data_IF_357624325248
#
_entry.id   IF_357624325248
#
_cell.length_a   1.000
_cell.length_b   1.000
_cell.length_c   1.000
_cell.angle_alpha   90.00
_cell.angle_beta   90.00
_cell.angle_gamma   90.00
#
_symmetry.space_group_name_H-M   'P 1'
#
loop_
_entity.id
_entity.type
_entity.pdbx_description
1 polymer ?
#
# COMPACT_ATOMS: atom_id res chain seq x y z
N UNK A 1 -44.24 -1.33 55.36
CA UNK A 1 -43.51 0.04 54.24
C UNK A 1 -42.63 0.62 54.12
N UNK A 2 -42.65 1.54 55.22
CA UNK A 2 -41.89 2.39 55.86
C UNK A 2 -40.24 1.86 56.01
N UNK A 3 -39.98 0.68 56.28
CA UNK A 3 -38.59 0.16 57.26
C UNK A 3 -38.20 -0.60 55.92
N UNK A 4 -39.01 -1.19 55.15
CA UNK A 4 -38.80 -1.76 54.37
C UNK A 4 -37.71 -0.83 53.28
N UNK A 5 -38.81 0.32 52.54
CA UNK A 5 -37.92 1.55 51.65
C UNK A 5 -36.58 2.12 52.26
N UNK A 6 -36.42 2.03 53.68
CA UNK A 6 -35.54 2.53 54.38
C UNK A 6 -33.91 1.48 53.87
N UNK A 7 -33.75 0.24 53.66
CA UNK A 7 -33.25 -0.95 53.65
C UNK A 7 -32.55 -0.81 52.58
N UNK A 8 -32.92 -0.21 51.26
CA UNK A 8 -32.87 -0.02 49.98
C UNK A 8 -32.54 1.09 49.44
N UNK A 9 -31.72 0.81 48.36
CA UNK A 9 -30.82 2.53 47.87
C UNK A 9 -32.10 3.06 46.77
N UNK A 10 -31.98 4.46 46.86
CA UNK A 10 -32.52 4.61 45.75
C UNK A 10 -32.76 4.36 44.12
N UNK A 11 -31.77 4.02 43.88
CA UNK A 11 -31.53 3.47 42.26
C UNK A 11 -32.19 2.33 42.48
N UNK A 12 -31.72 1.15 43.43
CA UNK A 12 -32.44 -0.22 43.33
C UNK A 12 -33.70 0.08 43.51
N UNK A 13 -34.65 1.28 44.30
CA UNK A 13 -36.11 1.07 44.23
C UNK A 13 -36.64 0.91 43.04
N UNK A 14 -36.10 1.85 42.05
CA UNK A 14 -35.83 2.50 40.77
C UNK A 14 -35.89 0.83 39.94
N UNK A 15 -34.84 0.15 39.99
CA UNK A 15 -34.34 -0.81 39.00
C UNK A 15 -35.58 -2.26 39.39
N UNK A 16 -35.24 -2.34 40.75
CA UNK A 16 -36.17 -3.46 41.09
C UNK A 16 -37.68 -3.06 41.87
N UNK A 17 -38.90 -2.88 41.20
CA UNK A 17 -39.62 -2.65 41.70
C UNK A 17 -40.52 -3.80 42.25
N UNK A 18 -40.47 -4.47 41.36
CA UNK A 18 -41.10 -6.49 41.47
C UNK A 18 -40.45 -6.73 42.65
N UNK A 19 -38.93 -6.88 42.90
CA UNK A 19 -38.83 -7.63 44.22
C UNK A 19 -39.14 -6.44 45.25
N UNK A 20 -39.48 -5.51 45.50
CA UNK A 20 -39.55 -4.77 46.69
C UNK A 20 -41.24 -5.16 46.67
N UNK A 21 -42.14 -5.27 45.82
CA UNK A 21 -43.62 -5.53 45.67
C UNK A 21 -43.83 -6.94 46.58
N UNK A 22 -43.32 -8.10 45.89
CA UNK A 22 -42.61 -9.46 46.97
C UNK A 22 -42.76 -9.16 48.51
N UNK A 23 -41.65 -8.41 48.64
CA UNK A 23 -41.34 -8.68 49.92
C UNK A 23 -42.24 -7.68 50.73
N UNK A 24 -42.81 -6.48 50.60
CA UNK A 24 -44.19 -5.86 50.99
C UNK A 24 -45.49 -7.03 51.59
N UNK A 25 -45.46 -7.79 50.15
CA UNK A 25 -46.66 -8.31 50.08
C UNK A 25 -46.34 -9.87 51.15
N UNK A 26 -44.90 -10.42 51.21
CA UNK A 26 -44.90 -10.98 52.21
C UNK A 26 -44.54 -10.48 53.99
N UNK A 27 -44.47 -9.12 54.30
CA UNK A 27 -43.97 -8.57 55.28
C UNK A 27 -45.67 -8.50 55.70
N UNK A 28 -46.66 -7.99 54.97
CA UNK A 28 -48.22 -7.34 54.94
C UNK A 28 -48.61 -8.72 55.46
N UNK A 29 -48.70 -9.83 54.81
CA UNK A 29 -49.72 -10.85 55.04
C UNK A 29 -49.15 -11.80 56.34
N UNK A 30 -48.01 -11.44 56.63
CA UNK A 30 -47.33 -12.18 58.15
C UNK A 30 -47.94 -11.24 59.23
N UNK A 31 -48.62 -9.81 58.84
CA UNK A 31 -49.19 -8.89 59.98
C UNK A 31 -50.36 -9.13 60.14
N UNK A 32 -50.90 -9.30 58.88
CA UNK A 32 -52.58 -9.44 58.93
C UNK A 32 -52.96 -10.59 58.90
N UNK A 33 -52.54 -12.03 59.00
CA UNK A 33 -52.56 -13.57 59.86
C UNK A 33 -53.64 -13.52 60.85
N UNK A 34 -53.42 -12.99 61.30
CA UNK A 34 -54.68 -12.75 63.12
C UNK A 34 -55.67 -12.18 62.74
N UNK A 35 -55.60 -11.85 61.74
CA UNK A 35 -56.94 -10.71 61.38
C UNK A 35 -57.46 -11.69 60.21
N UNK A 36 -57.55 -12.56 59.87
CA UNK A 36 -57.93 -13.10 58.97
C UNK A 36 -58.08 -12.86 57.53
N UNK A 37 -57.15 -11.17 56.75
CA UNK A 37 -56.92 -11.07 55.91
C UNK A 37 -56.12 -10.77 55.09
N UNK A 38 -56.20 -11.81 53.51
CA UNK A 38 -55.26 -12.15 52.68
C UNK A 38 -54.85 -10.85 52.02
N UNK A 39 -53.41 -10.80 51.71
CA UNK A 39 -52.83 -9.59 50.60
C UNK A 39 -52.78 -10.19 49.54
N UNK A 40 -53.53 -10.22 48.30
CA UNK A 40 -53.32 -11.23 47.16
C UNK A 40 -51.95 -10.11 46.48
N UNK A 41 -52.39 -9.17 46.14
CA UNK A 41 -51.21 -7.99 45.61
C UNK A 41 -50.88 -6.56 45.83
N UNK A 42 -49.44 -6.76 45.83
CA UNK A 42 -49.63 -4.76 46.21
C UNK A 42 -48.20 -4.64 45.07
N UNK A 43 -48.79 -2.61 45.05
CA UNK A 43 -47.66 -2.09 43.32
C UNK A 43 -47.72 -1.30 44.09
N UNK A 44 -46.53 -0.61 44.00
CA UNK A 44 -46.37 0.88 44.09
C UNK A 44 -46.34 1.48 42.72
N UNK A 45 -47.42 2.51 43.17
CA UNK A 45 -47.70 3.56 41.95
C UNK A 45 -46.78 4.26 41.15
N UNK A 46 -46.64 5.48 42.22
CA UNK A 46 -45.76 6.24 41.93
C UNK A 46 -44.57 7.11 43.38
N UNK A 47 -43.57 7.21 42.78
CA UNK A 47 -42.62 8.00 44.13
C UNK A 47 -42.13 8.82 44.08
N UNK A 48 -42.67 9.78 44.99
CA UNK A 48 -42.16 11.38 44.71
C UNK A 48 -41.01 11.53 45.29
N UNK A 49 -39.77 12.30 44.39
CA UNK A 49 -38.89 12.34 44.87
C UNK A 49 -38.61 14.23 44.84
N UNK A 50 -38.16 14.68 45.89
CA UNK A 50 -37.86 16.27 45.71
C UNK A 50 -36.91 16.71 44.28
N UNK A 51 -37.14 17.87 43.86
CA UNK A 51 -36.38 17.97 42.35
C UNK A 51 -35.37 18.28 42.66
N UNK A 52 -34.41 18.56 43.57
CA UNK A 52 -32.81 18.67 43.97
C UNK A 52 -32.60 17.19 43.99
N UNK A 53 -32.97 16.14 44.05
CA UNK A 53 -32.23 14.73 44.38
C UNK A 53 -32.48 14.16 42.86
N UNK A 54 -33.51 14.38 41.84
CA UNK A 54 -33.48 14.18 40.28
C UNK A 54 -32.59 15.04 39.90
N UNK A 55 -32.75 16.30 40.27
CA UNK A 55 -31.04 16.96 39.40
C UNK A 55 -30.00 16.46 39.74
N UNK A 56 -29.87 15.78 40.85
CA UNK A 56 -28.37 15.45 41.23
C UNK A 56 -27.74 13.94 40.08
N UNK A 57 -28.91 13.23 40.45
CA UNK A 57 -29.26 11.79 39.80
C UNK A 57 -28.90 12.55 37.97
N UNK A 58 -29.56 13.10 37.93
CA UNK A 58 -29.34 13.23 36.19
C UNK A 58 -28.02 13.99 35.82
N UNK A 59 -27.42 14.59 36.72
CA UNK A 59 -26.06 15.16 36.71
C UNK A 59 -25.09 14.31 36.64
N UNK A 60 -25.27 13.54 37.96
CA UNK A 60 -24.57 12.05 37.53
C UNK A 60 -24.48 11.08 36.65
N UNK A 61 -25.69 10.48 36.10
CA UNK A 61 -26.12 10.42 34.67
C UNK A 61 -25.16 10.33 33.69
N UNK A 62 -25.35 11.98 33.40
CA UNK A 62 -25.01 12.65 32.45
C UNK A 62 -23.10 12.65 32.35
N UNK A 63 -22.97 12.54 33.96
CA UNK A 63 -21.26 12.62 33.75
C UNK A 63 -20.84 11.44 33.48
N UNK A 64 -21.75 9.93 33.88
CA UNK A 64 -20.63 8.59 33.95
C UNK A 64 -21.25 8.53 32.22
N UNK A 65 -22.18 9.19 31.69
CA UNK A 65 -22.20 8.88 30.02
C UNK A 65 -21.37 9.64 29.43
N UNK A 66 -20.81 10.67 29.71
CA UNK A 66 -19.88 11.62 29.08
C UNK A 66 -18.35 11.07 29.00
N UNK A 67 -18.19 10.31 30.52
CA UNK A 67 -17.23 9.57 30.51
C UNK A 67 -16.77 8.36 29.69
N UNK A 68 -18.20 7.73 29.70
CA UNK A 68 -18.08 6.58 28.63
C UNK A 68 -17.71 6.96 26.93
N UNK A 69 -18.32 8.01 26.35
CA UNK A 69 -18.44 8.44 25.33
C UNK A 69 -17.24 8.80 25.44
N UNK A 70 -16.36 10.07 26.10
CA UNK A 70 -14.97 10.33 26.13
C UNK A 70 -13.89 9.11 26.04
N UNK A 71 -14.34 8.17 26.65
CA UNK A 71 -13.26 6.68 26.49
C UNK A 71 -13.38 6.04 25.34
N UNK A 72 -14.49 6.05 24.77
CA UNK A 72 -14.69 5.20 23.93
C UNK A 72 -14.09 6.21 22.42
N UNK A 73 -14.75 7.30 22.49
CA UNK A 73 -13.67 8.03 21.54
C UNK A 73 -12.55 8.26 21.43
N UNK A 74 -11.84 8.28 22.42
CA UNK A 74 -10.08 8.26 22.66
C UNK A 74 -9.75 6.85 22.16
N UNK A 75 -10.36 5.80 22.68
CA UNK A 75 -10.08 4.20 21.90
C UNK A 75 -10.41 4.31 20.52
N UNK A 76 -11.25 4.70 19.69
CA UNK A 76 -11.55 4.79 18.49
C UNK A 76 -10.69 5.75 17.63
N UNK A 77 -10.44 6.53 18.43
CA UNK A 77 -9.08 7.33 17.52
C UNK A 77 -8.05 6.68 17.57
N UNK A 78 -7.14 6.15 18.51
CA UNK A 78 -6.24 5.36 19.24
C UNK A 78 -6.54 4.41 18.07
N UNK A 79 -7.22 3.59 17.97
CA UNK A 79 -7.74 2.03 17.00
C UNK A 79 -7.53 2.50 15.18
N UNK A 80 -8.50 3.70 15.01
CA UNK A 80 -8.21 4.45 14.09
C UNK A 80 -6.96 4.69 13.42
N UNK A 81 -6.23 5.86 13.96
CA UNK A 81 -4.66 5.68 14.13
C UNK A 81 -3.26 4.79 13.81
N UNK A 82 -3.74 3.88 14.95
CA UNK A 82 -3.42 2.42 14.35
C UNK A 82 -3.66 1.49 13.07
N UNK A 83 -4.81 1.86 12.50
CA UNK A 83 -4.96 0.82 11.22
C UNK A 83 -4.88 1.66 10.08
N UNK A 84 -4.28 2.82 10.31
CA UNK A 84 -4.29 3.83 9.34
C UNK A 84 -2.84 3.64 9.42
N UNK A 85 -1.75 4.08 10.30
CA UNK A 85 -0.47 3.46 10.18
C UNK A 85 -0.09 1.99 9.68
N UNK A 86 -0.22 1.17 10.26
CA UNK A 86 -0.22 -0.15 9.38
C UNK A 86 -0.96 -0.34 8.11
N UNK A 87 -2.04 0.43 7.69
CA UNK A 87 -2.27 0.11 6.60
C UNK A 87 -0.94 1.14 5.27
N UNK A 88 -0.96 2.89 5.96
CA UNK A 88 0.59 2.98 5.38
C UNK A 88 1.88 1.79 5.37
N UNK A 89 2.15 1.27 6.18
CA UNK A 89 3.15 0.53 6.57
C UNK A 89 3.49 -0.80 5.70
N UNK A 90 2.09 -1.19 5.30
CA UNK A 90 1.93 -2.37 4.26
C UNK A 90 2.03 -2.21 3.25
N UNK A 91 1.33 -0.99 2.88
CA UNK A 91 1.32 -0.43 1.70
C UNK A 91 2.74 0.32 1.04
N UNK A 92 3.34 0.44 1.99
CA UNK A 92 4.80 1.13 1.80
C UNK A 92 5.66 -0.25 1.30
N UNK A 93 5.77 -1.23 1.95
CA UNK A 93 6.73 -2.45 1.87
C UNK A 93 6.03 -3.24 0.31
N UNK A 94 4.66 -3.12 0.43
CA UNK A 94 4.07 -3.54 -0.86
C UNK A 94 4.77 -2.84 -2.29
N UNK A 95 4.88 -1.39 -2.10
CA UNK A 95 5.38 -0.32 -3.28
C UNK A 95 6.51 -1.22 -3.71
N UNK A 96 7.44 -1.20 -2.68
CA UNK A 96 8.99 -1.41 -2.72
C UNK A 96 9.26 -3.05 -2.99
N UNK A 97 8.17 -3.96 -2.41
CA UNK A 97 8.63 -5.41 -3.16
C UNK A 97 7.98 -5.09 -4.53
N UNK A 98 6.99 -4.64 -4.87
CA UNK A 98 6.77 -4.03 -6.31
C UNK A 98 7.71 -3.91 -7.08
N UNK A 99 8.22 -2.45 -6.68
CA UNK A 99 9.09 -1.95 -7.77
C UNK A 99 10.63 -2.93 -7.96
N UNK A 100 11.18 -3.95 -6.48
CA UNK A 100 12.05 -4.78 -7.18
C UNK A 100 11.27 -6.04 -7.72
N UNK A 101 10.62 -5.89 -7.92
CA UNK A 101 9.78 -7.35 -8.31
C UNK A 101 9.92 -6.85 -10.06
N UNK A 102 9.60 -5.42 -10.59
CA UNK A 102 9.38 -5.02 -12.07
C UNK A 102 10.65 -5.56 -12.21
N UNK A 103 11.91 -4.56 -11.19
CA UNK A 103 12.89 -3.94 -11.92
C UNK A 103 13.61 -5.62 -12.29
N UNK A 104 13.51 -6.72 -11.26
CA UNK A 104 14.21 -8.05 -11.42
C UNK A 104 13.41 -8.83 -13.11
N UNK A 105 12.15 -8.57 -13.09
CA UNK A 105 11.50 -8.83 -14.25
C UNK A 105 11.82 -8.28 -15.47
N UNK A 106 11.83 -7.18 -15.67
CA UNK A 106 12.63 -6.40 -16.93
C UNK A 106 14.01 -6.39 -16.73
N UNK A 107 14.77 -6.95 -16.03
CA UNK A 107 16.12 -7.14 -16.44
C UNK A 107 16.13 -8.74 -16.74
N UNK A 108 15.33 -9.70 -16.14
CA UNK A 108 15.42 -11.49 -16.70
C UNK A 108 15.03 -11.13 -18.09
N UNK A 109 13.64 -10.32 -17.98
CA UNK A 109 13.20 -10.22 -19.88
C UNK A 109 14.10 -9.28 -21.04
N UNK A 110 14.77 -8.84 -20.08
CA UNK A 110 16.08 -8.38 -21.52
C UNK A 110 17.14 -9.00 -21.09
N UNK A 111 17.64 -9.72 -20.49
CA UNK A 111 18.73 -10.79 -20.26
C UNK A 111 18.31 -12.33 -21.36
N UNK A 112 17.41 -12.35 -21.23
CA UNK A 112 16.50 -13.53 -21.78
C UNK A 112 15.77 -13.42 -23.26
N UNK A 113 15.71 -12.03 -23.53
CA UNK A 113 15.47 -11.36 -25.12
C UNK A 113 16.95 -11.54 -25.65
N UNK A 114 17.97 -10.71 -24.98
CA UNK A 114 19.27 -10.87 -25.84
C UNK A 114 20.11 -12.66 -26.20
N UNK A 115 19.69 -13.64 -24.75
CA UNK A 115 20.20 -14.24 -25.05
C UNK A 115 19.57 -15.55 -26.28
N UNK A 116 18.03 -14.76 -26.71
CA UNK A 116 17.78 -15.82 -27.67
C UNK A 116 18.04 -14.99 -29.09
N UNK A 117 18.19 -13.98 -28.84
CA UNK A 117 19.30 -13.49 -30.36
C UNK A 117 20.47 -14.07 -30.43
N UNK A 118 20.75 -13.91 -29.64
CA UNK A 118 22.35 -14.13 -29.67
C UNK A 118 22.20 -16.01 -29.97
N UNK A 119 21.70 -16.63 -29.81
CA UNK A 119 21.60 -18.06 -30.06
C UNK A 119 20.94 -18.26 -31.49
N UNK A 120 19.65 -17.48 -32.07
CA UNK A 120 19.25 -17.38 -33.18
C UNK A 120 20.12 -16.90 -34.15
N UNK A 121 21.50 -15.83 -33.76
CA UNK A 121 22.16 -15.55 -34.65
C UNK A 121 23.79 -16.40 -34.64
N UNK A 122 23.98 -17.31 -33.55
CA UNK A 122 25.35 -18.20 -34.02
C UNK A 122 23.90 -19.61 -34.19
N UNK A 123 23.17 -19.83 -34.40
CA UNK A 123 22.11 -20.49 -35.55
C UNK A 123 22.44 -20.09 -36.92
N UNK A 124 22.05 -19.24 -36.68
CA UNK A 124 22.35 -18.20 -38.13
C UNK A 124 23.33 -18.32 -38.85
N UNK A 125 24.27 -17.91 -38.14
CA UNK A 125 25.87 -18.15 -38.88
C UNK A 125 26.57 -19.68 -39.12
N UNK A 126 26.08 -20.72 -38.20
CA UNK A 126 26.13 -22.16 -38.78
C UNK A 126 25.54 -22.88 -39.98
N UNK A 127 24.27 -22.04 -39.73
CA UNK A 127 23.77 -22.21 -41.57
C UNK A 127 24.20 -21.58 -42.93
N UNK A 128 24.57 -20.03 -42.32
CA UNK A 128 25.79 -19.94 -43.38
C UNK A 128 26.93 -20.68 -43.53
N UNK A 129 27.37 -20.96 -42.34
CA UNK A 129 28.78 -21.76 -42.36
C UNK A 129 28.65 -23.06 -43.17
N UNK A 130 27.30 -24.26 -43.09
CA UNK A 130 27.26 -24.74 -43.66
C UNK A 130 26.90 -25.18 -45.08
N UNK A 131 26.02 -23.81 -45.51
CA UNK A 131 25.99 -23.35 -46.66
C UNK A 131 27.04 -23.21 -47.44
N UNK A 132 28.05 -22.49 -47.24
CA UNK A 132 29.40 -21.78 -47.32
C UNK A 132 30.15 -23.26 -48.38
N UNK A 133 30.19 -24.40 -47.04
CA UNK A 133 30.93 -25.61 -47.74
C UNK A 133 30.39 -26.46 -48.51
N UNK A 134 29.33 -25.85 -49.04
CA UNK A 134 28.45 -26.39 -50.31
C UNK A 134 28.70 -26.13 -51.55
N UNK A 135 28.64 -26.68 -52.80
CA UNK A 135 29.93 -26.48 -54.05
C UNK A 135 29.49 -25.14 -54.59
N UNK A 136 30.32 -24.44 -54.46
CA UNK A 136 30.15 -22.78 -54.64
C UNK A 136 29.74 -21.99 -54.15
N UNK A 137 29.57 -21.85 -52.52
CA UNK A 137 29.38 -21.32 -51.60
C UNK A 137 29.92 -20.25 -51.52
N UNK A 138 31.06 -20.35 -51.26
CA UNK A 138 32.02 -19.12 -51.33
C UNK A 138 32.30 -17.80 -52.55
N UNK A 139 32.05 -18.21 -53.64
CA UNK A 139 31.89 -17.35 -54.44
C UNK A 139 30.35 -16.46 -54.06
N UNK A 140 29.50 -17.42 -53.69
CA UNK A 140 28.21 -16.76 -53.56
C UNK A 140 27.85 -15.82 -52.92
N UNK A 141 28.65 -15.81 -51.44
CA UNK A 141 29.05 -15.20 -50.49
C UNK A 141 29.37 -14.17 -50.64
N UNK A 142 30.75 -14.08 -51.10
CA UNK A 142 31.47 -12.86 -51.72
C UNK A 142 30.62 -11.68 -52.51
N UNK A 143 29.64 -12.23 -53.25
CA UNK A 143 28.77 -11.70 -54.41
C UNK A 143 27.77 -11.14 -53.74
N UNK A 144 26.99 -11.68 -52.31
CA UNK A 144 26.15 -11.27 -51.59
C UNK A 144 26.60 -9.92 -50.74
N UNK A 145 27.75 -10.48 -49.79
CA UNK A 145 28.50 -9.13 -49.24
C UNK A 145 29.10 -8.07 -50.43
N UNK A 146 29.80 -7.70 -51.43
CA UNK A 146 29.20 -6.79 -52.24
C UNK A 146 27.87 -5.96 -52.26
N UNK A 147 26.89 -6.91 -52.85
CA UNK A 147 25.49 -6.45 -52.93
C UNK A 147 25.32 -5.33 -51.67
N UNK A 148 25.57 -6.19 -50.56
CA UNK A 148 25.34 -5.53 -48.81
C UNK A 148 25.76 -4.33 -48.49
N UNK A 149 27.02 -4.23 -49.20
CA UNK A 149 28.24 -2.83 -48.87
C UNK A 149 27.59 -1.93 -50.15
N UNK A 150 27.09 -2.55 -51.02
CA UNK A 150 26.30 -1.54 -51.93
C UNK A 150 25.23 -0.83 -51.30
N UNK A 151 24.44 -1.94 -51.00
CA UNK A 151 22.97 -1.40 -50.20
C UNK A 151 23.49 -0.46 -49.14
N UNK A 152 24.37 -0.84 -48.21
CA UNK A 152 24.91 0.17 -47.14
C UNK A 152 25.50 1.74 -47.64
N UNK A 153 26.10 1.41 -48.66
CA UNK A 153 26.56 2.73 -49.44
C UNK A 153 25.55 3.48 -49.59
N UNK A 154 24.42 2.96 -50.51
CA UNK A 154 23.47 3.55 -51.36
C UNK A 154 22.67 4.12 -50.09
N UNK A 155 22.91 3.42 -48.49
CA UNK A 155 21.57 4.15 -47.72
C UNK A 155 22.33 5.82 -47.32
N UNK A 156 23.99 5.32 -46.75
CA UNK A 156 24.50 6.45 -46.60
C UNK A 156 24.40 7.50 -47.78
N UNK A 157 24.63 7.30 -49.02
CA UNK A 157 24.35 8.22 -49.73
C UNK A 157 23.01 8.70 -49.83
N UNK A 158 22.28 8.30 -49.89
CA UNK A 158 20.70 8.42 -49.53
C UNK A 158 20.28 9.76 -48.21
N UNK A 159 21.18 9.11 -47.14
CA UNK A 159 21.54 10.51 -45.82
C UNK A 159 22.13 10.89 -45.60
N UNK A 160 23.56 11.18 -46.20
CA UNK A 160 24.48 12.19 -46.36
C UNK A 160 24.96 12.52 -47.29
N UNK A 161 24.73 13.89 -47.39
CA UNK A 161 25.42 14.47 -48.68
C UNK A 161 26.71 15.17 -49.22
N UNK A 162 27.67 14.69 -48.31
CA UNK A 162 28.92 14.95 -47.99
C UNK A 162 29.60 13.12 -48.05
N UNK A 163 30.29 13.24 -49.23
CA UNK A 163 31.43 11.68 -49.08
C UNK A 163 32.57 12.76 -49.47
N UNK A 164 33.35 12.23 -48.84
CA UNK A 164 34.76 12.47 -48.45
C UNK A 164 35.38 10.89 -49.15
N UNK A 165 35.17 11.06 -50.52
CA UNK A 165 36.21 10.37 -50.68
C UNK A 165 37.79 9.66 -50.77
N UNK A 166 38.68 9.20 -50.15
CA UNK A 166 40.17 9.00 -49.84
C UNK A 166 40.55 9.25 -51.38
N UNK A 167 41.39 10.54 -51.71
CA UNK A 167 42.16 10.09 -52.69
C UNK A 167 43.29 9.68 -53.40
N UNK A 168 43.28 8.55 -52.24
CA UNK A 168 44.16 7.32 -52.75
C UNK A 168 43.50 6.18 -52.61
N UNK A 169 43.14 5.87 -54.07
CA UNK A 169 42.20 4.75 -54.28
C UNK A 169 42.94 3.03 -54.98
N UNK A 170 44.00 3.03 -54.08
CA UNK A 170 45.58 2.30 -54.71
C UNK A 170 45.70 1.51 -53.82
N UNK A 171 45.10 1.23 -52.34
CA UNK A 171 45.90 0.99 -51.69
C UNK A 171 44.39 0.27 -50.43
N UNK A 172 43.74 -0.52 -50.66
CA UNK A 172 42.90 -1.07 -49.35
C UNK A 172 43.69 -2.26 -48.47
N UNK A 173 44.50 -2.24 -48.91
CA UNK A 173 45.41 -3.97 -48.37
C UNK A 173 46.51 -3.16 -47.16
N UNK A 174 46.74 -1.75 -47.54
CA UNK A 174 47.39 -1.13 -46.68
C UNK A 174 46.18 -0.34 -45.63
N UNK A 175 45.26 -0.51 -45.61
CA UNK A 175 44.12 -0.06 -44.47
C UNK A 175 43.88 -1.16 -43.69
N UNK A 176 43.85 -2.61 -44.10
CA UNK A 176 43.49 -4.04 -43.93
C UNK A 176 44.65 -4.68 -43.08
N UNK A 177 45.89 -4.43 -43.68
CA UNK A 177 47.32 -4.45 -42.82
C UNK A 177 47.26 -3.83 -41.71
N UNK A 178 47.12 -2.28 -41.13
CA UNK A 178 46.90 -1.23 -40.46
C UNK A 178 45.71 -1.98 -39.62
N UNK A 179 44.69 -2.48 -39.58
CA UNK A 179 43.61 -3.04 -39.20
C UNK A 179 44.28 -4.35 -38.17
N UNK A 180 44.81 -5.72 -39.09
CA UNK A 180 45.51 -6.61 -38.75
C UNK A 180 46.58 -6.11 -37.85
N UNK A 181 47.25 -5.71 -37.85
CA UNK A 181 48.18 -5.24 -36.90
C UNK A 181 47.89 -4.72 -35.46
N UNK A 182 47.06 -4.07 -35.82
CA UNK A 182 46.13 -3.56 -34.40
C UNK A 182 45.51 -4.54 -33.53
N UNK A 183 44.34 -5.42 -34.29
CA UNK A 183 44.18 -6.48 -33.90
C UNK A 183 45.26 -7.61 -33.02
N UNK A 184 46.49 -8.13 -33.95
CA UNK A 184 47.18 -8.62 -33.30
C UNK A 184 48.69 -7.97 -32.47
N UNK A 185 48.35 -7.05 -32.00
CA UNK A 185 48.73 -6.27 -31.15
C UNK A 185 47.88 -5.88 -29.77
N UNK A 186 46.16 -6.12 -30.13
CA UNK A 186 45.32 -6.36 -29.25
C UNK A 186 45.60 -7.88 -28.45
N UNK A 187 45.72 -8.78 -29.42
CA UNK A 187 45.65 -10.53 -29.43
C UNK A 187 47.23 -10.77 -28.70
N UNK A 188 48.10 -9.94 -29.05
CA UNK A 188 49.32 -10.72 -27.57
C UNK A 188 49.38 -9.82 -26.18
N UNK A 189 48.21 -9.32 -26.06
CA UNK A 189 47.81 -8.94 -24.66
C UNK A 189 47.14 -9.84 -24.11
N UNK A 190 46.79 -11.12 -24.46
CA UNK A 190 45.59 -11.92 -23.57
C UNK A 190 46.19 -13.28 -24.13
N UNK A 191 47.13 -13.88 -23.46
CA UNK A 191 47.56 -15.16 -23.03
C UNK A 191 47.75 -15.49 -21.04
N UNK A 192 46.65 -16.19 -21.12
CA UNK A 192 46.13 -16.62 -19.53
C UNK A 192 47.21 -17.52 -19.17
N UNK A 193 47.89 -17.54 -18.14
CA UNK A 193 48.59 -18.62 -16.87
C UNK A 193 50.29 -18.39 -16.55
N UNK A 194 50.12 -18.65 -15.61
CA UNK A 194 50.23 -19.06 -13.89
C UNK A 194 51.35 -19.18 -13.44
N UNK A 195 51.22 -19.37 -12.18
CA UNK A 195 52.01 -19.87 -11.13
C UNK A 195 53.25 -19.01 -10.27
N UNK A 196 53.40 -19.13 -9.23
CA UNK A 196 54.82 -19.01 -8.56
C UNK A 196 55.32 -17.51 -7.96
N UNK A 197 55.41 -17.03 -7.40
CA UNK A 197 55.53 -17.47 -5.87
C UNK A 197 56.88 -16.97 -5.14
N UNK A 198 56.53 -16.84 -3.34
CA UNK A 198 57.76 -16.39 -2.70
C UNK A 198 58.57 -15.10 -2.65
N UNK A 199 58.60 -14.59 -1.22
CA UNK A 199 59.47 -14.42 -0.35
C UNK A 199 60.33 -12.82 -0.78
N UNK A 200 59.81 -11.75 -0.18
CA UNK A 200 61.21 -11.35 0.86
C UNK A 200 60.54 -10.21 2.20
N UNK A 201 60.91 -10.94 3.63
CA UNK A 201 60.61 -10.56 4.64
C UNK A 201 61.83 -9.00 4.50
N UNK A 202 61.35 -7.87 5.47
CA UNK A 202 62.21 -7.86 6.48
C UNK A 202 61.49 -6.25 7.02
N UNK A 203 61.13 -5.63 8.27
CA UNK A 203 60.99 -4.26 8.57
C UNK A 203 60.67 -3.77 9.10
N UNK A 204 60.65 -4.55 10.77
CA UNK A 204 60.11 -4.21 12.20
C UNK A 204 59.69 -2.59 12.62
N UNK A 205 58.70 -1.81 13.18
CA UNK A 205 59.38 -1.23 14.03
C UNK A 205 57.66 -0.41 14.54
N UNK A 206 56.93 -0.58 15.89
CA UNK A 206 55.48 -0.29 15.64
C UNK A 206 55.54 1.58 16.71
N UNK A 207 54.31 2.07 16.65
CA UNK A 207 54.03 2.48 17.21
C UNK A 207 52.28 2.90 17.29
N UNK A 208 51.67 2.36 18.12
CA UNK A 208 50.15 3.34 18.93
C UNK A 208 49.91 3.89 19.62
N UNK A 209 49.17 5.24 19.85
CA UNK A 209 48.09 4.87 20.59
C UNK A 209 46.94 5.19 20.30
N UNK A 210 45.52 4.92 21.35
CA UNK A 210 44.36 5.37 22.30
C UNK A 210 43.57 5.74 21.36
N UNK A 211 42.44 5.73 20.75
CA UNK A 211 41.46 5.70 21.85
C UNK A 211 39.99 7.09 22.18
N UNK A 212 39.50 7.65 21.55
CA UNK A 212 38.32 8.53 22.38
C UNK A 212 37.18 8.80 21.03
N UNK A 213 36.11 7.82 21.53
CA UNK A 213 34.79 8.09 21.89
C UNK A 213 33.87 8.96 21.68
N UNK A 214 32.51 8.57 20.86
CA UNK A 214 31.14 9.17 20.34
C UNK A 214 31.03 10.91 21.20
N UNK A 215 30.24 10.89 19.91
CA UNK A 215 29.04 11.55 20.24
C UNK A 215 28.11 11.71 18.53
N UNK A 216 26.94 11.68 18.47
CA UNK A 216 26.06 12.08 17.13
C UNK A 216 25.04 12.98 17.31
N UNK A 217 24.90 13.59 16.10
CA UNK A 217 24.29 15.46 15.96
C UNK A 217 22.86 15.81 16.49
N UNK A 218 22.64 16.71 16.97
CA UNK A 218 21.72 17.14 17.47
C UNK A 218 20.39 17.55 16.58
N UNK A 219 19.13 16.93 17.11
CA UNK A 219 17.76 16.96 16.20
C UNK A 219 17.65 18.87 16.47
N UNK A 220 17.58 19.52 15.09
CA UNK A 220 16.58 21.07 15.09
C UNK A 220 14.65 20.57 15.04
N UNK A 221 14.14 20.86 15.62
CA UNK A 221 13.09 21.40 15.88
C UNK A 221 12.88 22.48 16.98
N UNK A 222 12.66 23.58 16.46
CA UNK A 222 12.23 24.72 16.95
C UNK A 222 11.14 25.37 16.67
N UNK A 223 10.02 25.53 17.70
CA UNK A 223 9.38 26.33 17.47
C UNK A 223 8.81 27.44 16.96
N UNK A 224 7.83 27.88 15.96
CA UNK A 224 7.59 29.03 15.39
C UNK A 224 6.21 29.22 16.11
N UNK A 225 5.95 29.90 16.85
CA UNK A 225 4.71 30.86 17.03
C UNK A 225 4.01 31.31 15.99
N UNK A 226 2.55 31.23 15.94
CA UNK A 226 1.59 32.03 15.17
C UNK A 226 1.45 33.30 15.43
N UNK A 227 1.58 34.41 14.65
CA UNK A 227 1.01 35.68 14.63
C UNK A 227 -0.28 35.62 14.48
N UNK A 228 -0.96 36.86 15.44
CA UNK A 228 -2.44 37.01 15.00
C UNK A 228 -2.80 38.33 14.85
N UNK A 229 -2.89 38.12 13.30
CA UNK A 229 -3.48 39.68 12.53
C UNK A 229 -3.94 39.18 11.31
N UNK A 230 -4.90 38.79 11.19
CA UNK A 230 -5.92 38.35 10.13
C UNK A 230 -7.61 38.54 10.77
N UNK A 231 -8.29 39.52 10.85
CA UNK A 231 -9.59 39.71 11.13
C UNK A 231 -10.53 39.71 9.40
N UNK A 232 -11.52 39.30 9.18
CA UNK A 232 -12.18 39.57 7.72
C UNK A 232 -12.81 38.57 7.45
N UNK A 233 -14.22 38.54 8.32
CA UNK A 233 -15.54 38.42 7.77
C UNK A 233 -16.18 37.14 7.40
N UNK A 234 -16.82 36.40 7.98
CA UNK A 234 -17.71 35.63 7.57
C UNK A 234 -19.08 36.58 7.04
N UNK A 235 -19.36 35.91 5.66
CA UNK A 235 -21.06 36.20 5.52
C UNK A 235 -22.02 35.01 4.91
N UNK A 236 -22.39 34.80 5.61
CA UNK A 236 -23.66 33.98 5.80
C UNK A 236 -24.98 34.99 5.06
N UNK A 237 -25.39 34.28 4.08
CA UNK A 237 -26.18 34.46 2.99
C UNK A 237 -27.67 33.49 3.38
N UNK A 238 -28.33 33.60 3.98
CA UNK A 238 -29.46 33.18 4.01
C UNK A 238 -30.65 33.49 3.30
N UNK A 239 -31.90 32.69 3.01
CA UNK A 239 -32.65 33.32 2.45
C UNK A 239 -33.13 33.61 0.71
N UNK A 240 -34.89 33.53 0.63
CA UNK A 240 -35.70 32.01 0.60
C UNK A 240 -36.68 32.11 -0.76
N UNK A 241 -37.22 31.34 -0.58
CA UNK A 241 -38.49 31.22 -2.14
C UNK A 241 -38.41 30.26 -3.33
N UNK A 242 -39.04 29.87 -3.71
CA UNK A 242 -40.19 29.31 -4.53
C UNK A 242 -40.75 28.02 -4.50
N UNK A 243 -41.95 28.03 -4.16
CA UNK A 243 -42.57 26.84 -3.36
C UNK A 243 -43.72 27.02 -4.99
N UNK A 244 -43.95 25.72 -5.91
CA UNK A 244 -45.15 25.24 -6.51
C UNK A 244 -45.08 23.62 -6.72
N UNK A 245 -45.83 23.64 -6.28
CA UNK A 245 -46.26 22.10 -6.44
C UNK A 245 -47.09 21.46 -7.49
N UNK A 246 -47.21 20.46 -8.07
CA UNK A 246 -48.15 19.47 -9.28
C UNK A 246 -47.20 18.27 -9.49
N UNK A 247 -47.65 17.25 -8.97
CA UNK A 247 -48.62 16.44 -9.35
C UNK A 247 -48.23 15.50 -10.58
N UNK A 248 -47.31 14.43 -10.32
CA UNK A 248 -47.97 13.11 -10.87
C UNK A 248 -47.30 11.80 -10.86
N UNK A 249 -47.91 10.52 -10.25
CA UNK A 249 -47.19 9.36 -10.32
C UNK A 249 -47.41 8.72 -11.12
N UNK A 250 -46.36 7.93 -11.87
CA UNK A 250 -47.18 6.39 -12.21
C UNK A 250 -45.67 5.05 -12.01
N UNK A 251 -46.64 4.54 -10.66
CA UNK A 251 -46.46 3.12 -10.78
C UNK A 251 -46.79 2.17 -11.85
N UNK A 252 -45.81 1.71 -12.64
CA UNK A 252 -45.68 0.59 -13.37
C UNK A 252 -44.99 -0.77 -13.05
N UNK A 253 -46.32 -1.76 -12.52
CA UNK A 253 -45.88 -3.24 -12.07
C UNK A 253 -45.40 -4.32 -12.94
N UNK A 254 -44.87 -5.08 -12.40
CA UNK A 254 -44.74 -6.44 -13.27
C UNK A 254 -46.17 -6.87 -14.07
N UNK A 255 -45.77 -7.60 -14.78
CA UNK A 255 -46.68 -9.09 -14.18
C UNK A 255 -45.24 -10.07 -14.57
N UNK A 256 -45.45 -11.49 -13.59
CA UNK A 256 -44.89 -12.64 -13.28
C UNK A 256 -46.20 -13.89 -14.62
N UNK A 257 -45.78 -14.93 -14.10
CA UNK A 257 -46.57 -16.11 -14.81
C UNK A 257 -46.37 -16.20 -15.82
N UNK A 258 -46.03 -17.52 -16.58
CA UNK A 258 -46.42 -18.63 -16.07
C UNK A 258 -45.96 -19.97 -17.13
N UNK A 259 -45.36 -20.73 -16.77
CA UNK A 259 -45.60 -22.24 -16.88
C UNK A 259 -45.06 -22.67 -18.18
N UNK A 260 -43.83 -23.49 -17.87
CA UNK A 260 -43.31 -25.15 -18.70
C UNK A 260 -42.96 -25.91 -17.60
N UNK A 261 -43.65 -26.75 -16.91
CA UNK A 261 -43.42 -27.97 -16.37
C UNK A 261 -43.48 -28.81 -17.58
N UNK A 262 -42.71 -29.38 -18.36
CA UNK A 262 -43.26 -30.92 -19.36
C UNK A 262 -42.01 -31.45 -18.76
N UNK A 263 -43.31 -32.94 -18.70
CA UNK A 263 -41.92 -34.37 -18.01
C UNK A 263 -41.74 -34.99 -19.53
N UNK A 264 -41.08 -35.81 -19.72
CA UNK A 264 -40.66 -37.18 -20.40
C UNK A 264 -39.04 -36.85 -21.17
N UNK A 265 -37.91 -38.02 -20.60
CA UNK A 265 -37.11 -38.47 -21.37
C UNK A 265 -35.81 -39.19 -20.26
#
# INVERSE_FOLDING_TARGET
>A
MRSEIGKITLDNVFKEREALNLQIVHILGKAAEPWGIECLRYEIRDIQLPQKIKEAMQMQVEADRKKRAAILESEGQRESAINRAEGMKRSQVLASEGERMEIMNRATGEADAIRRLAESRAEAVRVIASAIEAKHGASAVQLAVAEQYIEAFSGLAKQTNTVLLPTQTGDVASIVAQALSIFKAVNVSHDPSGSNGDDFSSGVVGKSPATKSNKPPPNIFSMTKPDPRIRGTVKTVSNPEDVSLTSEGQFANFPSTSSQRSSIG
#
